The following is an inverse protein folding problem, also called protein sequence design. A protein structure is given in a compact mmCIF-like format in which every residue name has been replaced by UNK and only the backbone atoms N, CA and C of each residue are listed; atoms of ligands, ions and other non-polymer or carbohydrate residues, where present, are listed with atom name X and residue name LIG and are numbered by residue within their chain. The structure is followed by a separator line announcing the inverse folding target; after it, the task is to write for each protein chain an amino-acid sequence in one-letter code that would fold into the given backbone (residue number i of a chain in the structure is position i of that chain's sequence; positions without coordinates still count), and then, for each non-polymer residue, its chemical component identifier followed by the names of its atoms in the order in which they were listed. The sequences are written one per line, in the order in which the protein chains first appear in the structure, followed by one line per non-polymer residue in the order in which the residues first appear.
data_IF_481005629836
#
_entry.id   IF_481005629836
#
_cell.length_a   1.000
_cell.length_b   1.000
_cell.length_c   1.000
_cell.angle_alpha   90.00
_cell.angle_beta   90.00
_cell.angle_gamma   90.00
#
_symmetry.space_group_name_H-M   'P 1'
#
loop_
_entity.id
_entity.type
_entity.pdbx_description
1 polymer ?
#
# COMPACT_ATOMS: atom_id res chain seq x y z
N UNK A 1 -11.63 16.26 -13.06
CA UNK A 1 -12.98 16.90 -11.78
C UNK A 1 -12.75 15.15 -11.06
N UNK A 2 -12.19 15.60 -9.85
CA UNK A 2 -12.75 14.33 -8.79
C UNK A 2 -13.90 14.32 -8.66
N UNK A 3 -14.73 13.05 -8.50
CA UNK A 3 -15.83 12.68 -8.10
C UNK A 3 -15.72 12.00 -6.92
N UNK A 4 -15.90 13.07 -6.13
CA UNK A 4 -15.90 12.95 -4.41
C UNK A 4 -17.32 11.87 -4.44
N UNK A 5 -16.83 10.82 -3.34
CA UNK A 5 -17.37 9.83 -3.12
C UNK A 5 -18.75 10.15 -2.17
N UNK A 6 -19.98 10.18 -2.40
CA UNK A 6 -20.94 10.58 -1.44
C UNK A 6 -20.56 9.71 -0.31
N UNK A 7 -20.00 10.44 0.81
CA UNK A 7 -20.15 9.64 1.72
C UNK A 7 -21.37 8.35 2.41
N UNK A 8 -20.66 7.50 2.53
CA UNK A 8 -22.02 6.34 2.73
C UNK A 8 -22.87 6.53 3.49
N UNK A 9 -24.46 6.62 3.24
CA UNK A 9 -25.17 7.04 3.67
C UNK A 9 -25.40 6.70 5.42
N UNK A 10 -24.52 5.45 5.74
CA UNK A 10 -24.26 4.62 6.95
C UNK A 10 -23.55 5.45 8.25
N UNK A 11 -22.82 6.72 7.90
CA UNK A 11 -21.40 7.49 8.34
C UNK A 11 -22.36 7.95 9.41
N UNK A 12 -23.61 8.30 9.45
CA UNK A 12 -24.02 9.28 10.22
C UNK A 12 -25.61 8.64 11.19
N UNK A 13 -25.99 7.21 10.47
CA UNK A 13 -27.50 6.78 11.09
C UNK A 13 -27.34 6.12 12.44
N UNK A 14 -25.66 5.83 12.65
CA UNK A 14 -25.61 4.98 13.90
C UNK A 14 -24.96 5.88 15.18
N UNK A 15 -25.39 7.59 15.23
CA UNK A 15 -24.69 8.15 16.23
C UNK A 15 -25.83 8.04 17.27
N UNK A 16 -27.11 7.49 17.05
CA UNK A 16 -28.14 7.26 18.48
C UNK A 16 -28.48 6.21 18.31
N UNK A 17 -28.01 5.44 19.38
CA UNK A 17 -28.69 4.13 20.30
C UNK A 17 -27.63 3.08 19.95
N UNK A 18 -27.55 2.34 20.88
CA UNK A 18 -26.90 0.67 21.07
C UNK A 18 -26.59 0.41 19.45
N UNK A 19 -25.11 0.40 19.55
CA UNK A 19 -24.58 0.00 18.10
C UNK A 19 -25.10 -0.87 17.87
N UNK A 20 -25.41 -2.00 17.04
CA UNK A 20 -25.63 -2.66 16.09
C UNK A 20 -24.12 -3.91 16.75
N UNK A 21 -24.35 -5.50 17.38
CA UNK A 21 -23.57 -5.97 17.21
C UNK A 21 -22.81 -7.13 16.36
N UNK A 22 -22.28 -6.31 15.12
CA UNK A 22 -21.81 -7.33 14.12
C UNK A 22 -21.64 -8.85 14.50
N UNK A 23 -22.14 -9.42 14.79
CA UNK A 23 -21.67 -11.34 14.68
C UNK A 23 -20.35 -11.53 13.81
N UNK A 24 -19.75 -12.51 13.95
CA UNK A 24 -18.51 -12.91 12.79
C UNK A 24 -18.80 -12.77 11.51
N UNK A 25 -20.41 -13.87 11.20
CA UNK A 25 -20.80 -13.93 10.36
C UNK A 25 -21.12 -12.86 9.42
N UNK A 26 -21.45 -11.69 10.31
CA UNK A 26 -22.15 -10.33 9.50
C UNK A 26 -21.10 -10.05 9.33
N UNK A 27 -20.21 -9.65 9.45
CA UNK A 27 -18.66 -9.28 9.64
C UNK A 27 -17.99 -9.93 8.27
N UNK A 28 -17.91 -11.40 7.75
CA UNK A 28 -18.10 -11.67 6.94
C UNK A 28 -18.37 -11.72 5.33
N UNK A 29 -19.51 -11.12 5.90
CA UNK A 29 -20.88 -10.86 4.57
C UNK A 29 -20.71 -9.53 4.58
N UNK A 30 -20.53 -8.55 5.38
CA UNK A 30 -20.16 -7.34 5.29
C UNK A 30 -18.91 -6.78 4.88
N UNK A 31 -17.86 -7.57 4.74
CA UNK A 31 -16.84 -7.43 4.26
C UNK A 31 -16.94 -8.36 2.31
N UNK A 32 -17.76 -8.88 2.48
CA UNK A 32 -17.57 -9.78 1.11
C UNK A 32 -18.23 -8.18 0.38
N UNK A 33 -19.29 -7.36 0.53
CA UNK A 33 -20.59 -6.17 0.37
C UNK A 33 -18.71 -5.49 -0.27
N UNK A 34 -18.22 -4.98 0.48
CA UNK A 34 -17.19 -3.99 0.59
C UNK A 34 -16.29 -4.36 -0.37
N UNK A 35 -16.20 -5.67 -0.54
CA UNK A 35 -14.81 -6.22 -1.65
C UNK A 35 -15.72 -5.47 -3.34
N UNK A 36 -17.33 -6.19 -2.77
CA UNK A 36 -18.19 -5.80 -4.30
C UNK A 36 -18.18 -4.43 -4.95
N UNK A 37 -18.35 -3.89 -3.84
CA UNK A 37 -18.06 -2.56 -3.79
C UNK A 37 -16.85 -1.83 -4.01
N UNK A 38 -15.80 -2.29 -4.00
CA UNK A 38 -14.45 -1.80 -4.57
C UNK A 38 -14.32 -2.05 -5.89
N UNK A 39 -14.58 -3.30 -6.23
CA UNK A 39 -15.05 -3.62 -7.76
C UNK A 39 -15.27 -3.10 -8.76
N UNK A 40 -16.97 -2.48 -8.47
CA UNK A 40 -17.75 -1.70 -8.94
C UNK A 40 -17.39 -0.17 -8.90
N UNK A 41 -17.33 0.09 -7.48
CA UNK A 41 -16.64 1.59 -7.81
C UNK A 41 -15.11 1.72 -8.26
N UNK A 42 -14.10 1.12 -9.31
CA UNK A 42 -12.83 1.61 -9.77
C UNK A 42 -12.58 2.76 -10.01
N UNK A 43 -11.33 3.24 -9.55
CA UNK A 43 -10.97 4.26 -10.00
C UNK A 43 -10.42 4.66 -11.44
N UNK A 44 -10.61 5.25 -12.38
CA UNK A 44 -10.20 5.75 -13.65
C UNK A 44 -8.83 6.63 -13.34
N UNK A 45 -7.96 6.36 -14.07
CA UNK A 45 -6.40 6.70 -14.43
C UNK A 45 -6.14 6.96 -15.59
N UNK A 46 -5.99 8.13 -15.54
CA UNK A 46 -5.53 8.20 -17.28
C UNK A 46 -4.07 8.80 -17.31
N UNK A 47 -3.70 7.91 -18.28
CA UNK A 47 -1.89 8.18 -18.73
C UNK A 47 -1.66 8.26 -20.05
N UNK A 48 -0.95 9.37 -19.92
CA UNK A 48 0.06 9.97 -20.91
C UNK A 48 1.24 9.45 -21.34
N UNK A 49 1.04 8.32 -22.26
CA UNK A 49 2.86 7.76 -22.64
C UNK A 49 2.60 9.04 -24.20
N UNK A 50 4.06 9.50 -24.22
CA UNK A 50 4.89 9.76 -25.03
C UNK A 50 5.64 9.13 -25.48
N UNK A 51 6.01 8.78 -27.02
CA UNK A 51 7.08 8.14 -27.76
C UNK A 51 7.26 8.87 -28.70
N UNK A 52 8.14 8.75 -29.23
CA UNK A 52 8.65 8.70 -30.89
C UNK A 52 8.79 7.47 -31.55
N UNK A 53 8.05 8.32 -32.36
CA UNK A 53 8.16 7.37 -33.79
C UNK A 53 9.54 7.05 -34.44
N UNK A 54 9.57 5.76 -35.28
CA UNK A 54 11.13 6.06 -36.09
C UNK A 54 11.39 6.91 -36.91
N UNK A 55 10.01 8.02 -37.31
CA UNK A 55 10.24 9.25 -38.08
C UNK A 55 10.58 10.23 -37.63
N UNK A 56 11.00 10.18 -35.90
CA UNK A 56 11.31 12.08 -34.88
C UNK A 56 9.94 12.23 -34.70
N UNK A 57 8.99 12.04 -34.93
CA UNK A 57 7.79 11.95 -34.75
C UNK A 57 7.26 12.06 -33.24
N UNK A 58 6.87 13.12 -32.25
CA UNK A 58 6.69 12.84 -30.99
C UNK A 58 5.09 12.75 -30.78
N UNK A 59 4.59 11.55 -30.64
CA UNK A 59 2.80 11.12 -30.74
C UNK A 59 2.90 11.35 -28.85
N UNK A 60 1.81 10.97 -28.52
CA UNK A 60 1.38 11.30 -27.00
C UNK A 60 -0.03 10.61 -27.60
N UNK A 61 -0.40 9.44 -26.56
CA UNK A 61 -1.34 8.39 -26.14
C UNK A 61 -1.61 8.42 -25.27
N UNK A 62 -2.92 8.24 -25.27
CA UNK A 62 -3.68 8.65 -23.63
C UNK A 62 -4.33 7.16 -23.40
N UNK A 63 -4.17 6.97 -22.60
CA UNK A 63 -4.58 5.16 -22.09
C UNK A 63 -5.61 5.33 -20.84
N UNK A 64 -6.53 5.13 -20.89
CA UNK A 64 -7.41 5.29 -19.48
C UNK A 64 -7.61 3.70 -19.13
N UNK A 65 -7.13 3.73 -17.67
CA UNK A 65 -7.09 2.39 -17.01
C UNK A 65 -7.77 2.34 -15.87
N UNK A 66 -8.72 1.38 -15.52
CA UNK A 66 -9.50 0.73 -14.54
C UNK A 66 -8.81 0.11 -13.72
N UNK A 67 -9.13 0.60 -12.01
CA UNK A 67 -8.38 -0.30 -11.01
C UNK A 67 -8.95 -0.10 -9.64
N UNK A 68 -9.09 -1.21 -9.17
CA UNK A 68 -10.12 -1.63 -8.36
C UNK A 68 -9.00 -0.65 -7.01
N UNK A 69 -9.92 -0.16 -6.02
CA UNK A 69 -8.93 0.52 -4.53
C UNK A 69 -8.63 -0.76 -3.97
N UNK A 70 -6.76 -0.66 -3.64
CA UNK A 70 -6.94 -2.13 -2.59
C UNK A 70 -7.86 -1.55 -1.23
N UNK A 71 -7.85 -3.41 -0.63
CA UNK A 71 -9.15 -3.31 0.29
C UNK A 71 -7.92 -2.72 1.68
N UNK A 72 -8.23 -1.84 2.54
CA UNK A 72 -8.39 -1.46 3.63
C UNK A 72 -9.00 -1.71 5.08
N UNK A 73 -8.13 -2.22 6.02
CA UNK A 73 -9.40 -2.71 7.17
C UNK A 73 -9.62 -1.57 7.85
N UNK A 74 -8.60 -0.25 7.69
CA UNK A 74 -9.36 1.38 8.55
C UNK A 74 -10.28 1.47 7.76
N UNK A 75 -10.72 1.38 6.43
CA UNK A 75 -11.48 1.85 5.57
C UNK A 75 -12.64 1.03 5.82
N UNK A 76 -12.73 -0.26 5.69
CA UNK A 76 -13.40 -1.39 6.04
C UNK A 76 -14.50 -0.94 7.26
N UNK A 77 -13.66 -1.02 8.43
CA UNK A 77 -14.46 -0.66 9.71
C UNK A 77 -15.16 0.90 9.78
N UNK A 78 -14.36 1.98 9.68
CA UNK A 78 -14.67 3.20 9.79
C UNK A 78 -16.28 4.00 9.15
N UNK A 79 -15.43 3.97 7.46
CA UNK A 79 -16.37 4.11 6.39
C UNK A 79 -17.38 3.21 6.22
N UNK A 80 -17.24 1.70 6.14
CA UNK A 80 -18.05 1.20 5.49
C UNK A 80 -19.11 0.34 6.97
N UNK A 81 -18.25 -0.32 7.94
CA UNK A 81 -19.35 -0.31 9.05
C UNK A 81 -19.48 0.89 10.26
N UNK A 82 -19.40 1.86 9.76
CA UNK A 82 -19.09 2.65 10.84
C UNK A 82 -18.87 2.79 12.25
N UNK A 83 -17.94 2.00 12.31
CA UNK A 83 -17.60 1.61 13.67
C UNK A 83 -15.92 2.21 14.41
N UNK A 84 -15.50 2.12 15.30
CA UNK A 84 -14.76 2.57 15.99
C UNK A 84 -13.35 1.79 15.38
N UNK A 85 -12.12 2.24 14.85
CA UNK A 85 -10.84 1.50 15.05
C UNK A 85 -10.30 0.66 16.49
N UNK A 86 -10.63 1.42 17.44
CA UNK A 86 -10.72 0.75 18.87
C UNK A 86 -11.94 -0.42 18.54
N UNK A 87 -12.52 -0.61 17.69
CA UNK A 87 -13.96 -1.13 18.82
C UNK A 87 -13.41 -2.30 17.71
N UNK A 88 -12.83 -2.27 16.53
CA UNK A 88 -12.05 -3.56 16.00
C UNK A 88 -11.26 -4.53 16.64
N UNK A 89 -10.37 -3.54 17.30
CA UNK A 89 -9.35 -4.10 17.99
C UNK A 89 -9.62 -5.17 19.49
N UNK A 90 -11.00 -4.50 19.96
CA UNK A 90 -11.60 -4.74 20.95
C UNK A 90 -12.23 -6.23 20.94
N UNK A 91 -12.42 -6.67 19.85
CA UNK A 91 -13.44 -7.56 19.23
C UNK A 91 -12.51 -9.23 19.63
N UNK A 92 -11.59 -9.37 19.29
CA UNK A 92 -10.71 -10.62 19.77
C UNK A 92 -10.59 -10.41 21.60
N UNK A 93 -10.66 -9.56 22.33
CA UNK A 93 -10.64 -9.48 23.36
C UNK A 93 -11.91 -9.78 24.34
N UNK A 94 -13.03 -9.96 23.32
CA UNK A 94 -14.46 -9.64 24.47
C UNK A 94 -14.67 -11.38 24.56
N UNK A 95 -15.81 -11.84 25.26
CA UNK A 95 -16.41 -13.25 25.91
C UNK A 95 -16.28 -14.11 24.72
N UNK A 96 -16.51 -13.45 23.21
CA UNK A 96 -16.57 -14.45 22.19
C UNK A 96 -15.74 -14.42 21.38
N UNK A 97 -13.84 -13.84 21.41
CA UNK A 97 -13.20 -13.64 21.07
C UNK A 97 -12.16 -14.21 19.89
N UNK A 98 -12.34 -15.77 20.36
CA UNK A 98 -12.15 -16.65 19.73
C UNK A 98 -13.17 -16.62 18.12
N UNK A 99 -14.06 -16.44 18.17
CA UNK A 99 -15.00 -16.80 16.82
C UNK A 99 -14.71 -15.33 16.16
N UNK A 100 -14.40 -13.85 16.65
CA UNK A 100 -14.29 -13.41 16.10
C UNK A 100 -12.67 -13.17 15.03
N UNK A 101 -11.83 -13.54 15.95
CA UNK A 101 -10.25 -13.94 15.87
C UNK A 101 -10.17 -14.71 14.68
N UNK A 102 -10.91 -15.38 14.14
CA UNK A 102 -10.90 -16.02 12.66
C UNK A 102 -10.73 -15.65 11.47
N UNK A 103 -12.01 -14.58 11.84
CA UNK A 103 -12.78 -13.75 10.79
C UNK A 103 -11.70 -12.26 10.58
N UNK A 104 -11.76 -11.89 11.70
CA UNK A 104 -10.19 -10.93 11.51
C UNK A 104 -9.06 -11.01 11.35
N UNK A 105 -8.89 -12.38 11.39
CA UNK A 105 -7.39 -12.84 10.31
C UNK A 105 -7.49 -13.22 9.31
N UNK A 106 -8.52 -13.74 8.42
CA UNK A 106 -8.85 -13.69 7.33
C UNK A 106 -9.36 -12.69 6.31
N UNK A 107 -10.10 -11.58 7.23
CA UNK A 107 -9.82 -10.33 6.44
C UNK A 107 -8.88 -9.69 6.44
N UNK A 108 -8.13 -9.78 7.41
CA UNK A 108 -6.59 -8.78 7.39
C UNK A 108 -5.51 -9.84 6.33
N UNK A 109 -5.98 -11.05 6.21
CA UNK A 109 -5.03 -11.95 5.30
C UNK A 109 -5.72 -11.04 3.50
N UNK A 110 -6.68 -11.36 3.31
CA UNK A 110 -7.57 -11.00 2.42
C UNK A 110 -7.15 -9.53 1.77
N UNK A 111 -6.96 -8.75 2.54
CA UNK A 111 -6.48 -7.40 2.85
C UNK A 111 -4.57 -7.28 2.26
N UNK A 112 -3.93 -8.12 2.76
CA UNK A 112 -2.96 -8.10 2.73
C UNK A 112 -2.57 -8.83 1.38
N UNK A 113 -3.24 -9.86 1.16
CA UNK A 113 -2.73 -10.65 -0.03
C UNK A 113 -3.09 -9.61 -1.11
N UNK A 114 -4.23 -8.96 -1.48
CA UNK A 114 -4.44 -8.04 -2.46
C UNK A 114 -3.75 -7.15 -2.82
N UNK A 115 -3.28 -6.23 -1.77
CA UNK A 115 -2.35 -5.29 -1.79
C UNK A 115 -0.79 -5.92 -2.25
N UNK A 116 -0.28 -6.91 -1.56
CA UNK A 116 0.81 -7.29 -2.66
C UNK A 116 0.80 -7.82 -3.42
N UNK A 117 -0.16 -8.65 -4.21
CA UNK A 117 -0.55 -9.20 -5.35
C UNK A 117 -0.56 -8.27 -6.48
N UNK A 118 -1.49 -6.94 -6.43
CA UNK A 118 -1.29 -6.05 -6.64
C UNK A 118 -0.40 -4.88 -7.12
N UNK A 119 0.49 -5.01 -5.88
CA UNK A 119 1.85 -4.32 -6.17
C UNK A 119 3.04 -5.27 -7.12
N UNK A 120 3.18 -6.27 -6.61
CA UNK A 120 4.13 -7.96 -7.77
C UNK A 120 3.26 -7.48 -8.76
N UNK A 121 2.37 -7.31 -9.31
CA UNK A 121 1.82 -7.09 -10.90
C UNK A 121 1.64 -5.64 -11.50
N UNK A 122 2.41 -5.03 -10.68
CA UNK A 122 2.12 -3.37 -11.08
C UNK A 122 0.83 -2.89 -11.30
N UNK A 123 -0.06 -3.16 -10.50
CA UNK A 123 -1.17 -2.64 -10.25
C UNK A 123 -0.91 -1.18 -9.53
N UNK A 124 -1.19 -1.63 -8.53
CA UNK A 124 -0.19 -0.71 -7.42
C UNK A 124 0.93 -0.33 -7.27
N UNK A 125 1.11 1.10 -6.72
CA UNK A 125 2.81 1.23 -6.43
C UNK A 125 3.37 0.61 -5.35
N UNK A 126 4.09 -0.14 -5.72
CA UNK A 126 5.17 -1.27 -4.63
C UNK A 126 5.45 -0.84 -3.57
N UNK A 127 6.31 0.48 -3.77
CA UNK A 127 6.80 1.27 -2.74
C UNK A 127 5.60 2.14 -1.49
N UNK A 128 4.35 2.19 -1.96
CA UNK A 128 3.75 2.64 -1.27
C UNK A 128 2.86 1.52 -0.70
N UNK A 129 2.88 0.43 -1.10
CA UNK A 129 2.21 -0.56 -0.48
C UNK A 129 3.18 -1.72 0.51
N UNK A 130 4.52 -1.70 0.12
CA UNK A 130 5.52 -2.22 1.38
C UNK A 130 5.55 -1.10 2.35
N UNK A 131 5.74 -0.14 2.52
CA UNK A 131 5.08 1.03 3.54
C UNK A 131 3.82 0.53 4.32
N UNK A 132 3.11 0.36 3.83
CA UNK A 132 1.57 -0.06 4.14
C UNK A 132 1.58 -0.99 4.81
N UNK A 133 2.09 -2.34 3.92
CA UNK A 133 2.40 -3.40 4.76
C UNK A 133 3.41 -3.37 5.83
N UNK A 134 3.85 -2.94 5.94
CA UNK A 134 5.22 -2.56 7.18
C UNK A 134 6.36 -3.60 6.66
N UNK A 135 6.51 -3.37 5.13
CA UNK A 135 7.70 -4.42 4.54
C UNK A 135 8.86 -3.47 4.93
N UNK A 136 10.24 -3.88 5.68
CA UNK A 136 11.50 -2.93 5.54
C UNK A 136 12.25 -3.63 4.47
N UNK A 137 12.51 -2.73 3.87
CA UNK A 137 13.66 -2.80 2.73
C UNK A 137 15.04 -3.13 3.46
N UNK A 138 15.81 -3.98 3.76
CA UNK A 138 17.09 -4.47 4.13
C UNK A 138 18.06 -4.27 3.85
N UNK A 139 17.98 -2.99 3.34
CA UNK A 139 19.09 -2.05 2.76
C UNK A 139 20.54 -2.43 3.72
N UNK A 140 20.91 -3.50 3.82
CA UNK A 140 21.93 -3.73 4.81
C UNK A 140 23.06 -2.51 3.75
N UNK A 141 22.90 -1.27 4.58
CA UNK A 141 24.17 -0.27 3.95
C UNK A 141 25.23 -1.03 4.59
N UNK A 142 26.29 -1.27 3.75
CA UNK A 142 27.41 -2.32 4.30
C UNK A 142 27.84 -0.95 4.84
N UNK A 143 28.40 -1.07 5.91
CA UNK A 143 29.14 0.58 6.52
C UNK A 143 30.54 0.76 5.97
N UNK A 144 30.96 -0.43 5.41
CA UNK A 144 32.48 -0.69 4.91
C UNK A 144 32.71 0.70 4.00
N UNK A 145 31.24 1.04 3.43
CA UNK A 145 31.73 2.31 2.32
C UNK A 145 31.67 3.44 2.84
N UNK A 146 31.49 3.76 4.42
CA UNK A 146 31.01 5.12 5.10
C UNK A 146 32.36 5.21 5.73
N UNK A 147 33.24 4.11 5.73
CA UNK A 147 34.44 4.35 6.67
C UNK A 147 35.76 4.17 5.98
N UNK A 148 35.74 4.09 4.80
CA UNK A 148 36.58 3.98 3.73
C UNK A 148 36.75 5.75 3.34
N UNK A 149 36.67 6.69 4.24
CA UNK A 149 37.80 7.99 4.03
C UNK A 149 38.91 7.37 4.14
N UNK A 150 39.45 7.21 3.11
CA UNK A 150 41.46 7.04 2.82
C UNK A 150 41.54 8.10 3.17
N UNK A 151 42.44 8.46 4.36
CA UNK A 151 43.28 9.25 5.24
C UNK A 151 44.40 10.20 4.07
N UNK A 152 43.95 11.83 4.16
CA UNK A 152 44.84 12.27 3.49
C UNK A 152 46.40 11.98 3.35
N UNK A 153 46.54 11.10 4.10
CA UNK A 153 48.16 10.46 3.82
C UNK A 153 48.09 8.83 2.95
N UNK A 154 47.05 8.78 2.82
CA UNK A 154 47.16 7.24 2.18
C UNK A 154 46.42 7.89 0.91
N UNK A 155 45.84 9.03 0.55
CA UNK A 155 45.55 9.49 -0.52
C UNK A 155 47.23 10.00 -1.54
N UNK A 156 47.84 10.78 -0.52
CA UNK A 156 48.98 11.14 -1.35
C UNK A 156 49.84 9.80 -1.43
N UNK A 157 49.86 9.21 -0.92
CA UNK A 157 51.09 7.48 -0.79
C UNK A 157 50.55 7.21 -2.33
N UNK A 158 49.04 7.33 -2.80
CA UNK A 158 48.40 6.64 -3.86
C UNK A 158 48.90 7.37 -5.14
N UNK A 159 48.58 8.71 -4.75
CA UNK A 159 49.60 9.66 -5.89
C UNK A 159 50.87 9.44 -6.10
N UNK A 160 51.43 9.35 -5.16
CA UNK A 160 52.73 9.03 -5.36
C UNK A 160 53.29 7.83 -6.40
N UNK A 161 52.60 7.09 -6.02
CA UNK A 161 52.81 5.52 -6.78
C UNK A 161 52.19 5.64 -8.29
N UNK A 162 51.15 6.10 -8.34
CA UNK A 162 50.85 6.77 -9.68
C UNK A 162 51.36 7.39 -10.58
N UNK A 163 51.88 8.30 -9.92
CA UNK A 163 53.19 9.31 -11.12
C UNK A 163 54.36 8.25 -11.26
N UNK A 164 54.72 7.13 -10.12
CA UNK A 164 56.01 6.45 -10.52
C UNK A 164 55.54 5.65 -11.33
N UNK A 165 54.31 4.96 -12.13
CA UNK A 165 54.04 4.68 -12.90
C UNK A 165 54.14 5.03 -14.89
N UNK A 166 53.55 6.04 -14.08
CA UNK A 166 53.35 6.77 -15.83
C UNK A 166 54.97 7.55 -16.49
N UNK A 167 56.05 7.70 -15.54
CA UNK A 167 57.68 7.29 -15.77
C UNK A 167 58.59 6.16 -16.29
N UNK A 168 56.94 4.93 -16.73
CA UNK A 168 58.24 4.09 -17.22
C UNK A 168 57.32 4.18 -18.63
#
# INVERSE_FOLDING_TARGET
MSKFYPAPKRLFDNLRGRKARYSPDDLAEEFKRYIADLEENQIEVETNYRYQTSNDERRQQRRTQKYARPPKILDFVTRWLGMTHQWWYSLPHGKRGADYEAVIERITQYCYDTKFDGAVVGLYNANIIARDLGLKENIAVSKRDADEHMSEEDIEAEIKRLEKLDLK
#
